data_IF_852143116619
#
_entry.id   IF_852143116619
#
_cell.length_a   1.000
_cell.length_b   1.000
_cell.length_c   1.000
_cell.angle_alpha   90.00
_cell.angle_beta   90.00
_cell.angle_gamma   90.00
#
_symmetry.space_group_name_H-M   'P 1'
#
loop_
_entity.id
_entity.type
_entity.pdbx_description
1 polymer ?
#
# COMPACT_ATOMS: atom_id res chain seq x y z
N UNK A 1 14.20 6.59 -53.99
CA UNK A 1 13.47 7.14 -53.03
C UNK A 1 12.21 6.21 -52.38
N UNK A 2 12.76 5.67 -51.25
CA UNK A 2 12.15 4.42 -50.94
C UNK A 2 10.56 4.97 -49.71
N UNK A 3 9.78 4.66 -50.27
CA UNK A 3 8.44 4.55 -49.64
C UNK A 3 8.52 3.53 -48.36
N UNK A 4 9.02 4.02 -47.34
CA UNK A 4 9.05 3.19 -46.24
C UNK A 4 7.58 2.91 -45.28
N UNK A 5 6.97 2.31 -45.71
CA UNK A 5 6.55 1.31 -44.50
C UNK A 5 5.51 1.60 -43.67
N UNK A 6 4.73 1.86 -43.96
CA UNK A 6 2.91 1.66 -43.23
C UNK A 6 2.84 1.04 -42.39
N UNK A 7 3.63 0.50 -41.22
CA UNK A 7 3.75 -1.26 -41.02
C UNK A 7 3.35 -0.72 -39.16
N UNK A 8 2.71 0.72 -38.91
CA UNK A 8 2.29 0.40 -37.78
C UNK A 8 0.85 -0.32 -37.68
N UNK A 9 0.82 -1.57 -37.79
CA UNK A 9 -0.40 -2.14 -37.87
C UNK A 9 -0.95 -1.98 -36.64
N UNK A 10 -2.19 -2.03 -36.44
CA UNK A 10 -2.92 -2.45 -35.47
C UNK A 10 -2.74 -3.02 -34.36
N UNK A 11 -2.12 -1.95 -33.27
CA UNK A 11 -2.00 -2.08 -31.67
C UNK A 11 -3.52 -2.72 -30.98
N UNK A 12 -3.62 -4.17 -31.24
CA UNK A 12 -4.63 -5.17 -31.15
C UNK A 12 -5.22 -4.61 -29.88
N UNK A 13 -6.61 -4.15 -30.01
CA UNK A 13 -7.42 -3.69 -28.91
C UNK A 13 -7.14 -5.18 -27.60
N UNK A 14 -6.11 -5.79 -26.73
CA UNK A 14 -6.01 -6.91 -26.06
C UNK A 14 -7.63 -6.68 -25.45
N UNK A 15 -7.93 -7.95 -25.47
CA UNK A 15 -9.61 -8.23 -25.00
C UNK A 15 -8.71 -8.04 -23.53
N UNK A 16 -9.68 -7.03 -22.72
CA UNK A 16 -9.26 -6.85 -21.17
C UNK A 16 -10.02 -7.49 -19.80
N UNK A 17 -10.52 -8.69 -20.35
CA UNK A 17 -11.45 -9.30 -20.16
C UNK A 17 -10.84 -10.39 -18.86
N UNK A 18 -10.20 -9.81 -17.56
CA UNK A 18 -9.76 -10.64 -16.82
C UNK A 18 -8.81 -9.91 -16.03
N UNK A 19 -8.18 -10.76 -14.93
CA UNK A 19 -6.88 -10.09 -13.94
C UNK A 19 -5.59 -10.33 -15.17
N UNK A 20 -4.41 -9.29 -15.07
CA UNK A 20 -3.54 -9.06 -15.50
C UNK A 20 -2.36 -10.33 -15.57
N UNK A 21 -2.33 -10.68 -15.87
CA UNK A 21 -0.68 -11.41 -15.86
C UNK A 21 0.51 -10.86 -15.78
N UNK A 22 0.66 -9.46 -16.17
CA UNK A 22 1.16 -8.63 -15.80
C UNK A 22 1.79 -8.68 -14.65
N UNK A 23 1.54 -9.08 -13.42
CA UNK A 23 1.78 -8.50 -11.87
C UNK A 23 2.70 -9.77 -11.83
N UNK A 24 3.05 -11.25 -12.52
CA UNK A 24 4.28 -11.54 -12.42
C UNK A 24 5.80 -11.49 -13.39
N UNK A 25 5.66 -10.01 -13.86
CA UNK A 25 6.47 -9.31 -13.99
C UNK A 25 7.77 -9.37 -12.64
N UNK A 26 9.43 -9.70 -12.96
CA UNK A 26 10.54 -9.64 -11.77
C UNK A 26 10.09 -7.61 -11.43
N UNK A 27 9.70 -6.77 -12.23
CA UNK A 27 9.74 -5.57 -11.51
C UNK A 27 8.55 -5.09 -10.64
N UNK A 28 7.96 -6.03 -10.37
CA UNK A 28 7.25 -5.64 -9.16
C UNK A 28 7.83 -6.73 -8.06
N UNK A 29 8.57 -7.48 -8.00
CA UNK A 29 9.40 -8.49 -7.59
C UNK A 29 10.74 -7.26 -6.62
N UNK A 30 11.15 -7.03 -7.57
CA UNK A 30 12.31 -5.47 -7.27
C UNK A 30 11.91 -4.23 -6.28
N UNK A 31 10.60 -4.28 -6.54
CA UNK A 31 10.53 -2.79 -6.25
C UNK A 31 10.01 -3.29 -4.42
N UNK A 32 9.30 -4.47 -4.26
CA UNK A 32 8.97 -5.12 -2.91
C UNK A 32 10.14 -5.51 -2.37
N UNK A 33 11.48 -5.99 -2.99
CA UNK A 33 12.42 -6.20 -2.09
C UNK A 33 13.32 -4.81 -2.28
N UNK A 34 13.46 -3.88 -2.94
CA UNK A 34 14.11 -2.37 -2.64
C UNK A 34 13.80 -2.03 -1.32
N UNK A 35 11.79 -2.59 -1.31
CA UNK A 35 11.49 -1.65 -0.55
C UNK A 35 11.38 -2.19 1.19
N UNK A 36 11.85 -2.92 0.88
CA UNK A 36 12.01 -4.05 2.54
C UNK A 36 13.42 -3.92 2.76
N UNK A 37 14.74 -3.92 1.81
CA UNK A 37 16.09 -3.61 2.29
C UNK A 37 15.88 -2.17 2.52
N UNK A 38 15.24 -1.68 2.48
CA UNK A 38 15.18 0.35 3.08
C UNK A 38 14.60 0.34 4.45
N UNK A 39 13.84 -0.69 4.31
CA UNK A 39 12.46 -0.42 5.88
C UNK A 39 13.81 -0.94 6.93
N UNK A 40 14.45 -2.09 6.57
CA UNK A 40 15.63 -2.46 7.06
C UNK A 40 16.64 -1.81 8.14
N UNK A 41 17.29 -1.14 6.53
CA UNK A 41 18.62 0.07 6.61
C UNK A 41 18.07 1.10 7.81
N UNK A 42 16.44 1.66 7.74
CA UNK A 42 16.51 2.74 8.81
C UNK A 42 15.62 2.11 9.78
N UNK A 43 15.77 1.00 10.11
CA UNK A 43 15.46 0.21 11.23
C UNK A 43 16.41 0.37 12.35
N UNK A 44 17.48 -0.40 11.55
CA UNK A 44 19.14 -0.43 11.93
C UNK A 44 19.23 0.95 12.52
N UNK A 45 19.19 1.74 11.40
CA UNK A 45 20.06 3.42 11.99
C UNK A 45 19.73 3.90 13.00
N UNK A 46 18.02 3.42 13.08
CA UNK A 46 16.96 3.96 14.07
C UNK A 46 17.26 3.31 15.77
N UNK A 47 17.80 2.46 15.73
CA UNK A 47 18.56 1.77 16.70
C UNK A 47 19.58 1.93 17.22
N UNK A 48 20.78 2.07 16.11
CA UNK A 48 21.99 3.28 16.66
C UNK A 48 21.77 4.47 16.96
N UNK A 49 20.96 5.01 16.75
CA UNK A 49 20.55 6.38 17.01
C UNK A 49 20.10 6.55 18.45
N UNK A 50 19.27 5.67 18.90
CA UNK A 50 18.85 5.65 20.53
C UNK A 50 20.00 5.21 21.41
N UNK A 51 21.09 4.19 20.84
CA UNK A 51 21.80 3.67 21.91
C UNK A 51 22.81 5.02 21.51
N UNK A 52 23.29 5.83 20.42
CA UNK A 52 24.10 6.83 20.97
C UNK A 52 23.41 7.94 21.46
N UNK A 53 22.48 8.21 21.65
CA UNK A 53 21.70 9.45 22.57
C UNK A 53 21.76 8.80 24.04
N UNK A 54 21.46 7.49 24.47
CA UNK A 54 21.53 6.95 25.70
C UNK A 54 23.01 6.71 26.11
N UNK A 55 24.24 6.64 25.46
CA UNK A 55 25.51 6.35 25.74
C UNK A 55 26.01 7.99 25.92
N UNK A 56 25.33 8.58 25.11
CA UNK A 56 25.76 10.53 25.33
C UNK A 56 25.05 10.69 26.81
N UNK A 57 24.21 10.30 26.85
CA UNK A 57 23.71 11.21 28.27
C UNK A 57 24.61 10.35 29.90
N UNK A 58 25.16 9.20 29.42
CA UNK A 58 25.75 8.30 30.44
C UNK A 58 27.44 9.09 30.46
N UNK A 59 27.62 9.18 29.06
CA UNK A 59 28.85 10.31 29.05
C UNK A 59 29.26 11.55 29.20
N UNK A 60 28.12 12.23 29.74
CA UNK A 60 28.33 13.57 29.90
C UNK A 60 27.22 13.51 31.68
N UNK A 61 27.73 12.47 32.39
CA UNK A 61 26.93 12.49 33.57
C UNK A 61 25.79 12.44 34.07
N UNK A 62 24.63 12.94 32.99
CA UNK A 62 23.10 13.09 33.13
C UNK A 62 22.65 11.73 33.81
N UNK A 63 22.93 10.45 33.51
CA UNK A 63 22.18 9.05 33.54
C UNK A 63 23.54 7.89 33.94
N UNK A 64 23.28 7.37 34.89
CA UNK A 64 24.48 6.11 34.93
C UNK A 64 24.45 4.94 33.97
N UNK A 65 25.73 4.92 33.66
CA UNK A 65 25.77 3.97 32.26
C UNK A 65 24.68 1.97 32.45
N UNK A 66 24.90 1.89 33.51
CA UNK A 66 23.88 0.36 33.56
C UNK A 66 22.14 0.96 33.44
N UNK A 67 21.52 2.03 33.99
CA UNK A 67 20.04 2.38 33.66
C UNK A 67 20.19 2.79 32.25
N UNK A 68 21.37 4.09 31.41
CA UNK A 68 20.83 4.07 29.82
C UNK A 68 21.11 3.16 29.22
N UNK A 69 21.66 1.81 29.79
CA UNK A 69 21.99 0.90 28.71
C UNK A 69 20.52 -0.15 28.82
N UNK A 70 20.08 -0.28 30.14
CA UNK A 70 18.46 -0.60 30.23
C UNK A 70 17.44 0.05 29.58
N UNK A 71 17.16 1.10 29.57
CA UNK A 71 16.51 2.13 28.88
C UNK A 71 17.00 1.73 27.40
N UNK A 72 18.05 2.05 26.51
CA UNK A 72 18.48 2.42 25.54
C UNK A 72 17.67 0.53 25.04
N UNK A 73 18.15 -0.59 25.95
CA UNK A 73 17.76 -1.83 25.28
C UNK A 73 16.34 -1.70 25.54
N UNK A 74 15.45 -1.48 26.11
CA UNK A 74 14.01 -1.33 26.02
C UNK A 74 13.85 -0.96 25.34
N UNK A 75 13.47 0.62 24.68
CA UNK A 75 12.83 1.02 24.03
C UNK A 75 13.51 0.37 22.73
N UNK A 76 14.51 -0.26 21.94
CA UNK A 76 15.26 -0.85 21.14
C UNK A 76 14.51 -2.35 21.04
N UNK A 77 14.12 -3.13 21.93
CA UNK A 77 13.39 -4.19 22.15
C UNK A 77 11.57 -4.67 21.74
N UNK A 78 10.91 -2.93 22.24
CA UNK A 78 10.01 -2.74 21.86
C UNK A 78 9.86 -2.44 20.17
N UNK A 79 10.71 -1.66 19.71
CA UNK A 79 10.98 -1.60 18.61
C UNK A 79 10.94 -2.57 17.93
N UNK A 80 11.94 -3.19 17.78
CA UNK A 80 12.30 -4.88 17.54
C UNK A 80 10.97 -5.75 17.11
N UNK A 81 10.20 -5.63 18.29
CA UNK A 81 9.01 -5.78 18.57
C UNK A 81 7.63 -5.84 17.52
N UNK A 82 7.84 -4.64 17.26
CA UNK A 82 6.86 -3.94 16.32
C UNK A 82 7.15 -4.45 15.12
N UNK A 83 8.15 -4.11 14.95
CA UNK A 83 8.89 -4.48 13.43
C UNK A 83 8.59 -5.76 13.13
N UNK A 84 9.00 -6.76 14.04
CA UNK A 84 8.37 -8.22 13.93
C UNK A 84 7.03 -8.72 13.73
N UNK A 85 6.09 -7.54 14.64
CA UNK A 85 4.93 -8.45 13.98
C UNK A 85 3.99 -7.35 12.62
N UNK A 86 4.98 -6.68 12.66
CA UNK A 86 4.19 -5.79 10.63
C UNK A 86 4.79 -6.48 9.65
N UNK A 87 6.21 -7.61 10.45
CA UNK A 87 6.94 -8.47 8.97
C UNK A 87 6.03 -9.54 9.26
N UNK A 88 5.63 -10.02 10.34
CA UNK A 88 4.83 -11.22 10.16
C UNK A 88 3.51 -11.20 9.86
N UNK A 89 2.83 -9.65 9.52
CA UNK A 89 1.36 -9.70 9.40
C UNK A 89 1.53 -9.64 7.58
N UNK A 90 2.42 -8.85 7.03
CA UNK A 90 2.97 -8.72 5.64
C UNK A 90 3.20 -10.18 4.87
N UNK A 91 4.23 -11.09 5.80
CA UNK A 91 4.38 -12.34 5.34
C UNK A 91 2.92 -12.90 5.26
N UNK A 92 2.38 -12.94 5.77
CA UNK A 92 0.36 -13.58 6.20
C UNK A 92 -0.33 -13.29 5.30
N UNK A 93 -0.02 -11.63 4.17
CA UNK A 93 -1.04 -11.47 3.39
C UNK A 93 -0.97 -12.12 2.13
N UNK A 94 -2.38 -12.89 1.72
CA UNK A 94 -2.35 -13.47 0.98
C UNK A 94 -2.78 -13.06 -0.38
N UNK A 95 -2.52 -13.42 -1.81
CA UNK A 95 -3.58 -12.75 -2.85
C UNK A 95 -4.94 -13.68 -2.70
N UNK A 96 -5.96 -13.04 -2.68
CA UNK A 96 -7.30 -13.25 -3.13
C UNK A 96 -8.18 -12.67 -4.18
N UNK A 97 -9.10 -13.30 -4.73
CA UNK A 97 -10.23 -12.46 -5.54
C UNK A 97 -11.35 -12.19 -4.77
N UNK A 98 -12.38 -11.72 -4.94
CA UNK A 98 -13.85 -10.99 -4.29
C UNK A 98 -14.15 -10.13 -5.32
N UNK A 99 -15.59 -10.07 -4.83
CA UNK A 99 -16.62 -8.57 -5.57
C UNK A 99 -16.88 -7.85 -4.23
N UNK A 100 -17.32 -6.72 -5.14
CA UNK A 100 -17.34 -5.58 -4.17
C UNK A 100 -19.24 -5.54 -4.20
N UNK A 101 -19.58 -5.67 -3.01
CA UNK A 101 -21.31 -5.99 -3.23
C UNK A 101 -21.68 -4.82 -2.51
N UNK A 102 -21.36 -4.10 -1.62
CA UNK A 102 -21.69 -2.85 -1.16
C UNK A 102 -20.41 -1.59 -0.99
N UNK A 103 -21.26 -0.48 -0.55
CA UNK A 103 -20.46 1.05 -1.05
C UNK A 103 -20.74 1.75 0.18
N UNK A 104 -20.23 2.37 1.19
CA UNK A 104 -21.13 3.46 1.87
C UNK A 104 -19.94 4.70 2.59
N UNK A 105 -20.82 5.60 2.69
CA UNK A 105 -19.60 6.57 2.79
C UNK A 105 -20.02 6.47 4.72
N UNK A 106 -18.51 6.58 5.63
CA UNK A 106 -19.43 6.97 6.81
C UNK A 106 -18.49 7.75 7.48
N UNK A 107 -19.21 8.88 8.42
CA UNK A 107 -18.63 9.37 9.12
C UNK A 107 -18.17 9.07 10.45
N UNK A 108 -16.66 9.33 10.64
CA UNK A 108 -15.74 8.70 11.74
C UNK A 108 -16.00 9.99 12.21
N UNK A 109 -15.96 9.86 14.09
CA UNK A 109 -15.96 10.91 14.67
C UNK A 109 -14.22 10.19 15.53
N UNK A 110 -13.52 10.92 15.41
CA UNK A 110 -11.95 11.23 15.96
C UNK A 110 -12.23 12.50 17.12
N UNK A 111 -12.25 11.96 18.48
CA UNK A 111 -11.35 12.78 19.39
C UNK A 111 -9.63 13.54 19.13
N UNK A 112 -9.71 14.65 18.70
CA UNK A 112 -8.32 14.74 18.86
C UNK A 112 -7.91 15.76 20.11
N UNK A 113 -6.96 15.27 20.43
CA UNK A 113 -5.87 16.25 21.66
C UNK A 113 -4.79 16.76 21.25
N UNK A 114 -5.00 18.17 21.04
CA UNK A 114 -3.91 18.84 20.58
C UNK A 114 -3.50 19.50 22.37
N UNK A 115 -2.37 19.84 22.34
CA UNK A 115 -2.11 20.24 23.73
C UNK A 115 -2.69 20.87 25.23
N UNK A 116 -3.74 22.23 24.58
CA UNK A 116 -4.61 22.34 25.21
C UNK A 116 -5.99 22.11 25.26
N UNK A 117 -5.72 21.50 23.93
CA UNK A 117 -8.15 21.62 23.45
C UNK A 117 -7.83 20.05 22.88
N UNK A 118 -9.37 19.64 23.38
CA UNK A 118 -9.72 18.59 23.02
C UNK A 118 -11.10 19.02 21.71
N UNK A 119 -11.04 18.83 20.32
CA UNK A 119 -12.14 18.80 19.51
C UNK A 119 -12.08 17.63 19.24
N UNK A 120 -13.70 17.10 18.81
CA UNK A 120 -14.15 16.23 17.84
C UNK A 120 -14.31 16.64 16.38
N UNK A 121 -13.10 16.15 15.47
CA UNK A 121 -13.42 16.28 14.29
C UNK A 121 -14.13 14.42 13.46
N UNK A 122 -14.87 15.24 12.44
CA UNK A 122 -15.79 14.42 11.90
C UNK A 122 -15.12 14.05 10.29
N UNK A 123 -14.47 12.97 10.16
CA UNK A 123 -14.08 12.52 9.23
C UNK A 123 -15.07 12.37 8.44
N UNK A 124 -15.19 12.04 7.09
CA UNK A 124 -15.56 11.07 6.06
C UNK A 124 -14.59 9.96 5.22
N UNK A 125 -15.48 8.90 5.52
CA UNK A 125 -14.75 7.38 5.26
C UNK A 125 -15.31 6.83 4.20
N UNK A 126 -14.53 6.96 2.68
CA UNK A 126 -15.31 6.05 2.01
C UNK A 126 -15.02 3.92 2.28
N UNK A 127 -16.09 3.80 2.46
CA UNK A 127 -15.59 2.03 2.62
C UNK A 127 -16.43 1.43 1.34
N UNK A 128 -15.96 0.58 1.13
CA UNK A 128 -15.93 -0.71 -0.05
C UNK A 128 -15.89 -2.08 0.47
N UNK A 129 -17.48 -2.50 0.54
CA UNK A 129 -17.79 -4.40 1.37
C UNK A 129 -17.22 -5.07 0.10
N UNK A 130 -16.42 -6.15 0.63
CA UNK A 130 -15.83 -7.01 -0.58
C UNK A 130 -16.10 -8.33 0.12
N UNK A 131 -16.74 -9.01 -0.59
CA UNK A 131 -17.03 -10.65 -0.40
C UNK A 131 -16.05 -10.81 -0.97
N UNK A 132 -15.26 -11.61 -0.18
CA UNK A 132 -13.95 -12.98 -0.56
C UNK A 132 -14.46 -14.24 -1.13
N UNK A 133 -13.73 -14.85 -2.36
CA UNK A 133 -14.50 -15.97 -2.65
C UNK A 133 -13.40 -17.07 -2.12
N UNK A 134 -12.08 -16.73 -1.47
CA UNK A 134 -11.44 -18.00 -0.32
C UNK A 134 -12.28 -18.28 0.86
N UNK A 135 -13.24 -17.11 1.59
CA UNK A 135 -13.98 -17.50 2.68
C UNK A 135 -15.09 -17.10 2.83
N UNK A 136 -15.50 -16.75 1.57
CA UNK A 136 -17.06 -16.46 2.06
C UNK A 136 -17.06 -15.10 2.46
N UNK A 137 -16.55 -14.40 3.07
CA UNK A 137 -16.76 -13.19 4.43
C UNK A 137 -16.62 -12.03 3.89
N UNK A 138 -17.69 -11.33 4.25
CA UNK A 138 -17.48 -9.70 3.89
C UNK A 138 -16.36 -8.82 4.51
N UNK A 139 -15.53 -8.03 3.63
CA UNK A 139 -14.38 -7.25 4.49
C UNK A 139 -14.84 -6.04 4.30
N UNK A 140 -14.53 -5.30 5.04
CA UNK A 140 -14.32 -3.52 4.99
C UNK A 140 -12.85 -2.86 4.68
N UNK A 141 -13.06 -2.66 3.46
CA UNK A 141 -11.91 -1.64 2.40
C UNK A 141 -11.98 -0.23 2.94
N UNK A 142 -11.31 0.45 4.12
CA UNK A 142 -11.68 1.65 4.30
C UNK A 142 -10.85 2.39 3.46
N UNK A 143 -10.87 2.97 2.58
CA UNK A 143 -10.71 4.15 1.56
C UNK A 143 -10.42 5.33 2.12
N UNK A 144 -10.14 5.59 3.26
CA UNK A 144 -10.28 7.07 4.04
C UNK A 144 -9.33 8.17 3.19
N UNK A 145 -9.99 9.59 3.36
CA UNK A 145 -9.86 10.57 1.75
C UNK A 145 -9.44 10.04 0.57
N UNK A 146 -9.97 8.94 0.01
CA UNK A 146 -9.68 8.35 -1.29
C UNK A 146 -11.11 8.29 -2.06
N UNK A 147 -11.82 9.60 -1.65
CA UNK A 147 -12.75 9.53 -3.34
C UNK A 147 -12.50 9.44 -4.52
N UNK A 148 -11.31 9.48 -4.92
CA UNK A 148 -11.29 8.85 -5.95
C UNK A 148 -10.99 7.68 -6.15
N UNK A 149 -10.78 6.60 -5.24
CA UNK A 149 -10.59 5.33 -5.51
C UNK A 149 -12.33 4.51 -5.12
N UNK A 150 -12.77 5.16 -4.75
CA UNK A 150 -14.43 4.73 -4.10
C UNK A 150 -15.02 5.55 -5.60
N UNK A 151 -14.99 6.15 -6.41
CA UNK A 151 -15.40 6.22 -7.54
C UNK A 151 -15.42 5.93 -8.58
N UNK A 152 -13.71 4.89 -8.32
CA UNK A 152 -13.60 4.19 -9.52
C UNK A 152 -14.43 2.94 -9.68
N UNK A 153 -14.61 2.05 -8.26
CA UNK A 153 -15.13 0.91 -8.00
C UNK A 153 -16.80 0.88 -8.61
N UNK A 154 -16.91 0.13 -8.70
CA UNK A 154 -18.55 0.08 -9.37
C UNK A 154 -19.00 -1.48 -8.06
N UNK A 155 -20.11 -1.45 -7.89
CA UNK A 155 -21.01 -2.76 -6.91
C UNK A 155 -20.78 -3.58 -8.61
N UNK A 156 -20.55 -5.09 -7.56
CA UNK A 156 -20.39 -6.00 -8.47
C UNK A 156 -19.23 -6.24 -9.36
N UNK A 157 -18.04 -5.08 -9.49
CA UNK A 157 -16.90 -5.41 -10.02
C UNK A 157 -16.05 -6.62 -9.20
N UNK A 158 -15.42 -7.77 -9.74
CA UNK A 158 -14.24 -8.58 -9.44
C UNK A 158 -13.26 -7.85 -9.08
N UNK A 159 -12.50 -8.38 -8.25
CA UNK A 159 -11.56 -7.57 -8.09
C UNK A 159 -10.34 -8.72 -7.32
N UNK A 160 -9.09 -8.26 -7.25
CA UNK A 160 -7.95 -9.39 -7.22
C UNK A 160 -7.39 -8.64 -6.06
N UNK A 161 -6.84 -8.81 -4.90
CA UNK A 161 -5.96 -8.52 -4.20
C UNK A 161 -4.61 -9.42 -3.85
N UNK A 162 -3.48 -8.38 -4.94
CA UNK A 162 -2.23 -9.44 -4.93
C UNK A 162 -1.80 -8.90 -3.51
N UNK A 163 -1.41 -9.95 -3.02
CA UNK A 163 0.15 -9.98 -1.45
C UNK A 163 1.01 -9.10 -1.67
N UNK A 164 0.83 -8.48 -0.86
CA UNK A 164 1.77 -7.61 0.08
C UNK A 164 1.65 -5.98 -0.82
N UNK A 165 0.22 -5.89 -2.07
CA UNK A 165 -0.14 -4.55 -2.46
C UNK A 165 -1.47 -4.04 -1.65
N UNK A 166 -1.79 -2.43 -1.60
CA UNK A 166 -2.70 -1.88 -0.51
C UNK A 166 -3.89 -2.06 -1.99
N UNK A 167 -4.04 -1.89 -2.82
CA UNK A 167 -4.54 -1.56 -3.96
C UNK A 167 -5.07 -2.52 -4.51
N UNK A 168 -6.58 -3.01 -4.93
CA UNK A 168 -6.64 -4.10 -5.19
C UNK A 168 -7.28 -4.15 -7.18
N UNK A 169 -6.97 -5.19 -7.85
CA UNK A 169 -6.63 -4.98 -9.49
C UNK A 169 -8.37 -4.88 -9.67
N UNK A 170 -9.32 -4.69 -10.46
CA UNK A 170 -10.87 -4.32 -10.88
C UNK A 170 -10.06 -5.65 -12.23
N UNK A 171 -11.10 -6.64 -12.31
CA UNK A 171 -11.30 -7.57 -13.33
C UNK A 171 -11.72 -7.10 -14.67
N UNK A 172 -12.95 -6.42 -14.80
CA UNK A 172 -13.46 -5.84 -16.51
C UNK A 172 -12.78 -4.21 -15.99
N UNK A 173 -11.71 -4.00 -16.85
CA UNK A 173 -10.94 -3.01 -17.15
C UNK A 173 -11.66 -1.88 -18.58
N UNK A 174 -12.54 -2.34 -19.09
CA UNK A 174 -12.71 -2.17 -20.58
C UNK A 174 -13.59 -0.72 -20.88
N UNK A 175 -14.70 -0.31 -19.45
CA UNK A 175 -14.64 1.19 -19.68
C UNK A 175 -13.93 2.03 -19.12
N UNK A 176 -13.30 1.26 -18.05
CA UNK A 176 -12.09 2.90 -17.46
C UNK A 176 -11.77 3.51 -18.50
N UNK A 177 -11.47 4.75 -18.16
CA UNK A 177 -10.61 5.96 -18.91
C UNK A 177 -8.90 5.82 -18.32
N UNK A 178 -9.05 5.39 -17.46
CA UNK A 178 -7.49 5.36 -16.57
C UNK A 178 -7.43 4.12 -15.85
N UNK A 179 -6.20 3.72 -15.49
CA UNK A 179 -5.53 2.49 -14.78
C UNK A 179 -5.01 2.69 -13.25
N UNK A 180 -5.85 2.04 -12.49
CA UNK A 180 -5.16 2.36 -11.40
C UNK A 180 -3.83 1.37 -11.04
N UNK A 181 -2.54 2.20 -10.55
CA UNK A 181 -1.01 1.97 -10.13
C UNK A 181 -2.01 0.81 -8.77
N UNK A 182 -1.71 -0.50 -8.63
CA UNK A 182 -1.59 -1.17 -7.34
C UNK A 182 -0.91 -1.21 -6.46
N UNK A 183 0.43 -0.27 -6.90
CA UNK A 183 1.13 -0.33 -5.74
C UNK A 183 1.46 1.04 -5.55
N UNK A 184 1.23 2.53 -6.05
CA UNK A 184 1.05 3.68 -5.55
C UNK A 184 -0.12 4.42 -5.14
N UNK A 185 -1.48 3.59 -5.64
CA UNK A 185 -2.66 3.59 -5.57
C UNK A 185 -3.00 4.92 -6.67
N UNK A 186 -2.05 5.70 -7.30
CA UNK A 186 -2.50 6.70 -8.67
C UNK A 186 -2.76 6.20 -9.94
N UNK A 187 -3.80 7.16 -10.56
CA UNK A 187 -3.97 6.94 -11.65
C UNK A 187 -3.48 7.21 -12.87
N UNK A 188 -3.02 6.22 -14.21
CA UNK A 188 -2.63 6.99 -15.38
C UNK A 188 -3.40 6.35 -16.28
N UNK A 189 -3.37 7.70 -17.47
CA UNK A 189 -4.40 7.86 -18.83
C UNK A 189 -4.44 5.98 -19.08
N UNK A 190 -5.25 5.89 -19.49
CA UNK A 190 -5.04 4.84 -20.67
C UNK A 190 -4.52 4.46 -21.84
N UNK A 191 -3.66 3.43 -21.31
CA UNK A 191 -2.91 3.15 -23.08
C UNK A 191 -1.23 3.02 -21.96
N UNK A 192 -1.20 3.99 -21.13
CA UNK A 192 0.46 3.95 -20.58
C UNK A 192 0.68 2.62 -20.10
N UNK A 193 1.51 1.40 -20.39
CA UNK A 193 2.36 0.64 -20.55
C UNK A 193 3.42 0.86 -18.65
N UNK A 194 3.36 1.85 -18.18
CA UNK A 194 3.71 2.20 -17.47
C UNK A 194 3.99 2.89 -16.00
N UNK A 195 3.42 3.12 -14.43
CA UNK A 195 3.23 4.20 -13.92
C UNK A 195 4.16 5.25 -13.67
N UNK A 196 3.70 6.84 -14.01
CA UNK A 196 4.56 8.07 -14.07
C UNK A 196 4.85 8.10 -12.82
N UNK A 197 4.90 7.92 -11.31
CA UNK A 197 5.35 7.94 -10.54
C UNK A 197 6.20 6.88 -10.05
N UNK A 198 5.56 5.37 -9.70
CA UNK A 198 6.78 4.40 -9.34
C UNK A 198 7.40 3.79 -10.51
N UNK A 199 6.85 3.93 -11.59
CA UNK A 199 7.63 3.24 -13.03
C UNK A 199 7.23 1.81 -13.08
N UNK A 200 6.39 1.34 -12.58
CA UNK A 200 6.26 -0.19 -12.60
C UNK A 200 4.76 0.11 -13.79
N UNK A 201 5.14 -1.54 -14.28
CA UNK A 201 4.43 -1.79 -14.86
C UNK A 201 2.75 -1.47 -14.43
N UNK A 202 1.87 -1.16 -15.52
CA UNK A 202 0.40 -0.84 -15.25
C UNK A 202 -0.44 -2.43 -15.39
N UNK A 203 -1.19 -2.79 -14.63
CA UNK A 203 -1.95 -3.98 -14.69
C UNK A 203 -3.03 -3.54 -15.69
N UNK A 204 -2.81 -3.46 -16.68
CA UNK A 204 -4.21 -2.99 -18.01
C UNK A 204 -4.62 -4.44 -18.17
#
# INVERSE_FOLDING_TARGET
MTVHDQSTAERKTVARDGFSATIDLPDFAIAQAKSQKITRIIMVALILIIWLVFLGLAAFGNMEFSTSAIQATFVSAVLLILYAFTSVKQKRDKTWTGTIVDKKIVMKRRRNHDSDHSYIQTEKHHVLFIRRDDTLKTVEWDLANREDLYNFYEVSDRIKHHARFMFNEKQDKSRDSQTLCINCGRFSERGQEKCRFCKLPLLQ
#
